data_IF_372253522852
#
_entry.id   IF_372253522852
#
_cell.length_a   1.000
_cell.length_b   1.000
_cell.length_c   1.000
_cell.angle_alpha   90.00
_cell.angle_beta   90.00
_cell.angle_gamma   90.00
#
_symmetry.space_group_name_H-M   'P 1'
#
loop_
_entity.id
_entity.type
_entity.pdbx_description
1 polymer ?
#
# COMPACT_ATOMS: atom_id res chain seq x y z
N UNK A 1 -42.11 3.32 0.82
CA UNK A 1 -40.75 3.57 -0.23
C UNK A 1 -39.81 3.34 1.26
N UNK A 2 -39.68 1.73 1.97
CA UNK A 2 -39.16 2.23 3.07
C UNK A 2 -37.91 2.62 2.99
N UNK A 3 -37.17 3.32 3.55
CA UNK A 3 -35.75 3.46 3.55
C UNK A 3 -34.83 2.30 4.41
N UNK A 4 -34.71 1.70 4.16
CA UNK A 4 -33.71 0.86 4.75
C UNK A 4 -32.45 1.51 5.30
N UNK A 5 -32.08 2.18 6.84
CA UNK A 5 -31.12 2.25 6.74
C UNK A 5 -30.21 1.79 7.83
N UNK A 6 -29.93 0.42 6.76
CA UNK A 6 -28.91 -0.09 7.93
C UNK A 6 -27.12 0.25 7.98
N UNK A 7 -27.15 1.42 8.34
CA UNK A 7 -25.95 2.41 8.79
C UNK A 7 -24.75 1.11 8.91
N UNK A 8 -24.70 -0.25 8.72
CA UNK A 8 -24.10 -1.27 9.09
C UNK A 8 -23.15 -0.85 7.78
N UNK A 9 -21.54 -0.36 7.97
CA UNK A 9 -20.58 -0.51 8.11
C UNK A 9 -19.71 -1.37 7.93
N UNK A 10 -19.10 -1.93 6.58
CA UNK A 10 -17.78 -3.23 7.00
C UNK A 10 -16.96 -2.93 7.39
N UNK A 11 -17.30 -3.94 8.43
CA UNK A 11 -15.89 -4.74 9.38
C UNK A 11 -14.60 -4.07 8.76
N UNK A 12 -14.11 -4.67 7.65
CA UNK A 12 -13.14 -4.91 6.85
C UNK A 12 -12.85 -4.00 6.04
N UNK A 13 -13.35 -3.01 5.44
CA UNK A 13 -13.31 -2.16 4.41
C UNK A 13 -12.44 -0.89 5.50
N UNK A 14 -11.34 -0.10 4.57
CA UNK A 14 -11.13 0.97 5.72
C UNK A 14 -11.75 1.54 6.04
N UNK A 15 -12.67 2.35 5.24
CA UNK A 15 -13.26 3.77 6.37
C UNK A 15 -14.31 3.20 6.75
N UNK A 16 -15.02 2.27 6.21
CA UNK A 16 -16.21 1.81 6.21
C UNK A 16 -17.44 2.98 5.16
N UNK A 17 -16.70 3.63 4.15
CA UNK A 17 -17.76 4.07 3.11
C UNK A 17 -17.14 4.33 1.86
N UNK A 18 -17.79 4.31 0.73
CA UNK A 18 -17.59 4.39 -0.44
C UNK A 18 -16.93 5.52 -0.93
N UNK A 19 -17.22 6.48 -0.40
CA UNK A 19 -16.13 7.35 -0.90
C UNK A 19 -15.44 8.20 -0.27
N UNK A 20 -15.29 7.90 0.95
CA UNK A 20 -14.07 7.91 1.77
C UNK A 20 -12.85 6.82 1.27
N UNK A 21 -13.06 6.00 1.05
CA UNK A 21 -12.32 5.09 0.25
C UNK A 21 -11.95 4.85 -1.25
N UNK A 22 -13.17 5.83 -1.96
CA UNK A 22 -12.80 6.23 -3.48
C UNK A 22 -11.56 7.41 -3.51
N UNK A 23 -11.92 7.99 -2.47
CA UNK A 23 -11.38 9.74 -1.90
C UNK A 23 -9.32 8.58 -2.12
N UNK A 24 -9.63 7.87 -0.73
CA UNK A 24 -8.19 7.41 -0.59
C UNK A 24 -7.41 6.80 -1.74
N UNK A 25 -8.58 6.02 -2.76
CA UNK A 25 -8.19 5.33 -3.50
C UNK A 25 -7.13 6.39 -5.02
N UNK A 26 -8.03 7.31 -4.93
CA UNK A 26 -7.71 8.85 -5.78
C UNK A 26 -6.00 9.18 -5.68
N UNK A 27 -5.78 9.39 -4.25
CA UNK A 27 -4.93 10.54 -3.79
C UNK A 27 -3.93 9.32 -3.22
N UNK A 28 -3.79 9.05 -3.04
CA UNK A 28 -2.60 7.47 -3.43
C UNK A 28 -2.51 7.25 -4.58
N UNK A 29 -2.96 6.88 -5.44
CA UNK A 29 -2.65 6.80 -6.96
C UNK A 29 -1.80 7.82 -7.61
N UNK A 30 -2.55 9.21 -7.06
CA UNK A 30 -1.52 10.14 -7.68
C UNK A 30 -0.01 10.52 -6.98
N UNK A 31 0.01 9.97 -5.43
CA UNK A 31 1.02 10.14 -5.25
C UNK A 31 1.93 8.85 -5.72
N UNK A 32 1.73 7.13 -5.65
CA UNK A 32 2.56 6.46 -6.14
C UNK A 32 2.89 6.60 -7.70
N UNK A 33 1.60 7.44 -8.39
CA UNK A 33 2.18 7.94 -9.98
C UNK A 33 3.43 8.96 -10.04
N UNK A 34 3.51 10.00 -9.81
CA UNK A 34 4.11 10.63 -9.27
C UNK A 34 5.34 10.04 -8.69
N UNK A 35 5.32 9.23 -7.83
CA UNK A 35 6.81 8.60 -6.93
C UNK A 35 7.42 7.79 -8.67
N UNK A 36 6.61 6.95 -8.86
CA UNK A 36 7.09 6.03 -10.03
C UNK A 36 7.56 7.05 -11.47
N UNK A 37 7.44 7.83 -11.43
CA UNK A 37 7.66 9.36 -12.81
C UNK A 37 9.08 9.08 -11.98
N UNK A 38 8.86 9.84 -10.89
CA UNK A 38 10.47 10.00 -10.37
C UNK A 38 11.31 9.40 -10.28
N UNK A 39 11.51 8.31 -9.86
CA UNK A 39 12.41 6.83 -9.92
C UNK A 39 12.54 6.55 -11.15
N UNK A 40 11.55 6.66 -12.55
CA UNK A 40 11.73 6.25 -13.78
C UNK A 40 12.48 7.46 -14.40
N UNK A 41 12.38 9.05 -14.06
CA UNK A 41 13.45 10.00 -14.42
C UNK A 41 14.64 9.87 -14.03
N UNK A 42 14.98 9.40 -12.15
CA UNK A 42 15.95 9.13 -12.54
C UNK A 42 16.78 7.59 -13.34
N UNK A 43 15.98 6.91 -13.47
CA UNK A 43 16.85 5.82 -14.55
C UNK A 43 17.21 6.33 -16.26
N UNK A 44 16.30 7.30 -16.48
CA UNK A 44 16.28 7.45 -17.92
C UNK A 44 17.10 8.69 -17.70
N UNK A 45 17.55 9.39 -16.93
CA UNK A 45 18.65 10.57 -17.28
C UNK A 45 20.22 10.27 -16.64
N UNK A 46 19.99 8.91 -16.13
CA UNK A 46 21.53 8.03 -15.16
C UNK A 46 21.52 6.81 -16.11
N UNK A 47 22.61 6.83 -17.33
CA UNK A 47 23.35 5.67 -17.91
C UNK A 47 23.50 4.72 -16.98
N UNK A 48 24.76 4.72 -16.77
CA UNK A 48 25.36 3.54 -15.89
C UNK A 48 25.26 4.00 -14.30
N UNK A 49 24.12 3.19 -13.96
CA UNK A 49 23.79 3.53 -12.17
C UNK A 49 24.65 2.77 -11.05
N UNK A 50 25.71 3.56 -10.67
CA UNK A 50 26.32 2.91 -9.53
C UNK A 50 25.27 2.83 -8.51
N UNK A 51 25.73 1.99 -7.34
CA UNK A 51 26.09 1.67 -6.37
C UNK A 51 25.74 3.16 -5.37
N UNK A 52 27.03 4.34 -5.73
CA UNK A 52 26.94 5.51 -5.30
C UNK A 52 25.74 6.37 -5.32
N UNK A 53 25.70 6.51 -7.04
CA UNK A 53 24.29 7.26 -7.32
C UNK A 53 23.49 7.05 -6.60
N UNK A 54 22.55 5.88 -6.99
CA UNK A 54 21.66 5.23 -6.59
C UNK A 54 21.51 5.59 -5.33
N UNK A 55 22.60 5.25 -3.99
CA UNK A 55 22.16 5.58 -2.64
C UNK A 55 22.62 7.06 -2.36
N UNK A 56 23.12 7.74 -3.45
CA UNK A 56 22.78 8.96 -2.61
C UNK A 56 22.06 9.78 -3.12
N UNK A 57 21.19 9.65 -4.57
CA UNK A 57 19.70 9.77 -4.37
C UNK A 57 18.56 9.19 -3.74
N UNK A 58 18.21 7.75 -3.49
CA UNK A 58 17.57 7.21 -2.34
C UNK A 58 17.52 7.59 -1.01
N UNK A 59 18.98 8.00 -0.22
CA UNK A 59 19.06 8.21 0.65
C UNK A 59 19.58 10.19 0.91
N UNK A 60 18.90 10.48 -0.16
CA UNK A 60 18.79 12.22 0.09
C UNK A 60 17.46 12.50 0.97
N UNK A 61 17.19 13.90 1.88
CA UNK A 61 15.95 13.86 2.40
C UNK A 61 14.64 14.19 1.99
N UNK A 62 14.85 14.63 0.59
CA UNK A 62 13.41 14.71 -0.31
C UNK A 62 13.33 13.53 -0.59
N UNK A 63 14.08 12.55 -0.75
CA UNK A 63 14.02 10.89 -1.72
C UNK A 63 13.27 10.04 -0.51
N UNK A 64 14.01 10.20 0.58
CA UNK A 64 13.69 9.59 1.95
C UNK A 64 12.12 9.97 2.29
N UNK A 65 12.05 11.27 2.37
CA UNK A 65 10.54 11.42 2.90
C UNK A 65 9.27 10.97 1.74
N UNK A 66 9.52 11.40 0.82
CA UNK A 66 8.67 11.22 -0.31
C UNK A 66 8.53 9.88 -0.73
N UNK A 67 9.44 9.06 -0.45
CA UNK A 67 9.59 7.42 -0.08
C UNK A 67 8.94 6.75 1.18
N UNK A 68 8.50 7.84 2.65
CA UNK A 68 7.84 7.04 3.50
C UNK A 68 6.55 7.16 2.80
N UNK A 69 6.05 8.74 2.15
CA UNK A 69 4.45 9.16 1.84
C UNK A 69 4.26 7.85 0.67
N UNK A 70 4.91 7.93 -0.02
CA UNK A 70 4.91 6.45 -0.95
C UNK A 70 4.53 5.25 -0.64
N UNK A 71 4.83 4.70 0.74
CA UNK A 71 5.05 3.53 1.46
C UNK A 71 3.25 3.15 2.24
N UNK A 72 3.22 5.02 2.43
CA UNK A 72 1.56 5.31 3.05
C UNK A 72 0.66 5.31 1.91
N UNK A 73 1.04 5.59 0.74
CA UNK A 73 0.24 5.81 -0.01
C UNK A 73 -0.25 4.43 -0.78
N UNK A 74 0.92 3.80 -1.06
CA UNK A 74 1.06 2.04 -1.19
C UNK A 74 -0.52 0.70 -0.16
N UNK A 75 0.20 1.60 1.42
CA UNK A 75 -0.65 1.08 1.82
C UNK A 75 -2.28 0.96 2.10
N UNK A 76 -2.66 2.55 1.68
CA UNK A 76 -4.30 2.93 1.53
C UNK A 76 -4.87 2.69 0.15
N UNK A 77 -3.78 2.33 -0.82
CA UNK A 77 -4.01 1.79 -1.79
C UNK A 77 -3.76 0.49 -1.98
N UNK A 78 -3.49 -0.28 -1.46
CA UNK A 78 -3.45 -1.98 -1.64
C UNK A 78 -4.64 -2.25 -0.55
N UNK A 79 -5.07 -1.63 0.51
CA UNK A 79 -5.88 -2.17 1.61
C UNK A 79 -7.46 -2.09 0.85
N UNK A 80 -7.50 -0.69 0.47
CA UNK A 80 -8.78 -0.64 -0.58
C UNK A 80 -8.95 -1.23 -2.01
N UNK A 81 -7.90 -1.22 -2.44
CA UNK A 81 -8.29 -2.04 -3.77
C UNK A 81 -8.19 -3.40 -3.51
N UNK A 82 -7.17 -4.42 -2.76
CA UNK A 82 -7.22 -5.59 -2.68
C UNK A 82 -8.80 -6.24 -1.77
N UNK A 83 -9.24 -5.04 -0.54
CA UNK A 83 -10.64 -5.56 -0.20
C UNK A 83 -11.95 -5.58 -1.33
N UNK A 84 -11.80 -4.63 -2.11
CA UNK A 84 -12.62 -4.35 -3.08
C UNK A 84 -12.59 -5.68 -3.92
N UNK A 85 -11.22 -5.89 -4.51
CA UNK A 85 -11.38 -7.49 -5.58
C UNK A 85 -11.57 -8.57 -4.46
N UNK A 86 -11.23 -8.88 -3.31
CA UNK A 86 -11.79 -9.55 -2.44
C UNK A 86 -13.21 -9.57 -2.00
N UNK A 87 -14.08 -8.71 -2.04
CA UNK A 87 -15.63 -8.64 -2.05
C UNK A 87 -15.92 -8.94 -3.21
N UNK A 88 -15.55 -8.39 -4.71
CA UNK A 88 -16.39 -8.58 -5.81
C UNK A 88 -16.58 -10.08 -6.30
N UNK A 89 -14.54 -10.88 -6.18
CA UNK A 89 -15.07 -11.91 -6.64
C UNK A 89 -14.65 -13.61 -5.66
N UNK A 90 -14.56 -12.87 -4.48
CA UNK A 90 -14.50 -14.05 -3.61
C UNK A 90 -15.54 -14.55 -2.82
N UNK A 91 -17.07 -14.33 -3.13
CA UNK A 91 -18.13 -14.16 -2.75
C UNK A 91 -18.90 -15.85 -2.41
N UNK A 92 -19.95 -15.94 -2.11
CA UNK A 92 -20.73 -16.99 -1.79
C UNK A 92 -21.43 -18.12 -2.63
N UNK A 93 -21.56 -17.22 -3.79
CA UNK A 93 -22.43 -17.29 -5.07
C UNK A 93 -21.14 -18.25 -6.62
N UNK A 94 -20.07 -17.13 -6.18
CA UNK A 94 -18.72 -17.64 -7.03
C UNK A 94 -18.04 -19.29 -6.49
N UNK A 95 -18.07 -18.98 -4.95
CA UNK A 95 -17.16 -19.94 -4.38
C UNK A 95 -17.33 -20.88 -4.04
N UNK A 96 -18.99 -21.02 -3.54
CA UNK A 96 -20.17 -21.77 -2.22
C UNK A 96 -19.53 -21.04 -0.88
N UNK A 97 -19.70 -22.08 0.29
CA UNK A 97 -19.61 -21.97 1.38
C UNK A 97 -17.92 -21.42 1.71
N UNK A 98 -17.39 -22.08 1.05
CA UNK A 98 -15.52 -21.74 1.28
C UNK A 98 -15.23 -20.33 1.33
N UNK A 99 -16.15 -19.28 0.67
CA UNK A 99 -16.16 -18.12 0.37
C UNK A 99 -15.16 -17.17 1.20
N UNK A 100 -16.18 -16.89 2.37
CA UNK A 100 -16.37 -16.51 3.61
C UNK A 100 -14.66 -16.51 4.27
N UNK A 101 -14.30 -17.65 4.60
CA UNK A 101 -13.03 -18.26 4.94
C UNK A 101 -12.17 -17.91 4.45
N UNK A 102 -12.10 -17.90 2.85
CA UNK A 102 -11.36 -17.58 2.15
C UNK A 102 -10.20 -16.46 2.00
N UNK A 103 -11.94 -15.06 1.84
CA UNK A 103 -11.77 -13.63 1.90
C UNK A 103 -11.20 -13.64 3.31
N UNK A 104 -11.53 -14.13 4.37
CA UNK A 104 -10.97 -13.43 5.65
C UNK A 104 -9.39 -14.11 5.77
N UNK A 105 -8.51 -14.96 5.31
CA UNK A 105 -7.03 -15.18 5.34
C UNK A 105 -6.31 -14.63 3.98
N UNK A 106 -7.56 -14.12 3.08
CA UNK A 106 -6.45 -13.39 2.03
C UNK A 106 -6.70 -11.97 2.42
N UNK A 107 -7.53 -11.24 3.45
CA UNK A 107 -7.04 -10.08 3.90
C UNK A 107 -6.62 -10.12 4.93
N UNK A 108 -6.28 -10.90 6.14
CA UNK A 108 -5.03 -10.96 7.12
C UNK A 108 -3.94 -10.94 6.20
N UNK A 109 -3.64 -12.03 5.56
CA UNK A 109 -2.71 -11.50 4.44
C UNK A 109 -2.20 -10.45 3.82
N UNK A 110 -3.39 -10.27 3.08
CA UNK A 110 -2.65 -8.57 2.63
C UNK A 110 -2.52 -7.62 3.74
N UNK A 111 -3.40 -7.44 5.34
CA UNK A 111 -2.61 -5.93 6.19
C UNK A 111 -1.23 -6.94 6.58
N UNK A 112 -1.58 -8.09 6.99
CA UNK A 112 0.75 -8.71 7.12
C UNK A 112 1.03 -8.12 6.38
N UNK A 113 1.08 -8.22 5.12
CA UNK A 113 1.86 -7.44 4.04
C UNK A 113 2.37 -6.42 3.83
N UNK A 114 0.96 -5.35 4.03
CA UNK A 114 0.94 -3.82 3.92
C UNK A 114 2.24 -3.50 5.39
N UNK A 115 1.63 -4.31 6.54
CA UNK A 115 2.22 -3.94 7.88
C UNK A 115 4.27 -4.02 7.62
N UNK A 116 4.68 -5.10 6.80
CA UNK A 116 5.50 -5.48 6.71
C UNK A 116 6.50 -4.45 5.73
N UNK A 117 5.64 -4.09 4.41
CA UNK A 117 6.18 -3.15 3.51
C UNK A 117 6.55 -1.83 4.30
N UNK A 118 5.36 -1.14 5.40
CA UNK A 118 5.42 -0.26 5.97
C UNK A 118 6.84 -0.36 7.19
N UNK A 119 6.94 -1.43 7.68
CA UNK A 119 7.84 -1.20 8.86
C UNK A 119 9.15 -1.32 8.39
N UNK A 120 9.20 -2.20 7.33
CA UNK A 120 10.73 -2.73 6.82
C UNK A 120 10.99 -1.41 6.00
N UNK A 121 9.93 -0.30 4.98
CA UNK A 121 10.27 0.72 4.83
C UNK A 121 11.10 1.81 5.56
N UNK A 122 10.35 1.98 6.28
CA UNK A 122 10.82 2.56 7.88
C UNK A 122 12.13 2.41 8.12
N UNK A 123 12.73 0.75 8.28
CA UNK A 123 13.84 0.60 8.65
C UNK A 123 14.85 0.82 7.71
N UNK A 124 14.76 0.39 6.37
CA UNK A 124 15.39 0.87 5.08
C UNK A 124 15.82 1.96 5.33
N UNK A 125 15.03 3.47 5.17
CA UNK A 125 15.08 4.88 5.06
C UNK A 125 15.67 5.33 6.44
N UNK A 126 14.94 4.96 7.48
CA UNK A 126 15.77 5.22 8.81
C UNK A 126 16.26 4.91 9.88
N UNK A 127 16.06 3.32 9.56
CA UNK A 127 16.72 2.36 10.58
C UNK A 127 18.42 3.20 10.84
N UNK A 128 19.18 3.20 11.89
CA UNK A 128 20.19 2.85 12.12
C UNK A 128 20.67 1.87 12.02
N UNK A 129 20.91 1.39 10.38
CA UNK A 129 21.30 0.12 9.69
C UNK A 129 21.28 -1.04 10.63
N UNK A 130 21.47 -1.83 9.98
CA UNK A 130 21.65 -3.62 10.64
C UNK A 130 23.35 -3.78 11.30
N UNK A 131 23.80 -2.38 11.52
CA UNK A 131 25.32 -2.65 12.10
C UNK A 131 25.18 -2.19 13.66
N UNK A 132 23.97 -2.63 14.44
CA UNK A 132 23.95 -3.43 15.52
C UNK A 132 24.76 -4.82 15.52
N UNK A 133 24.46 -5.70 14.79
CA UNK A 133 24.67 -7.35 14.27
C UNK A 133 26.19 -7.35 13.50
N UNK A 134 26.58 -6.49 13.20
CA UNK A 134 28.28 -6.04 12.33
C UNK A 134 29.52 -6.21 12.77
N UNK A 135 29.48 -5.77 13.72
CA UNK A 135 30.66 -5.69 14.67
C UNK A 135 30.94 -7.31 15.24
#
# INVERSE_FOLDING_TARGET
MIKNNSGVKSATGLTGSGTRDWMVQRISAIVLAVYSIVLLGFFLTHGDVTFLEWSSFMYSLPMRLFSLVAILALAGHAWVGMWTVFTDYITSGKMGESATKLRMVLQTFMILAILVYLFWGIMIFWGNGFGVIAV
#
